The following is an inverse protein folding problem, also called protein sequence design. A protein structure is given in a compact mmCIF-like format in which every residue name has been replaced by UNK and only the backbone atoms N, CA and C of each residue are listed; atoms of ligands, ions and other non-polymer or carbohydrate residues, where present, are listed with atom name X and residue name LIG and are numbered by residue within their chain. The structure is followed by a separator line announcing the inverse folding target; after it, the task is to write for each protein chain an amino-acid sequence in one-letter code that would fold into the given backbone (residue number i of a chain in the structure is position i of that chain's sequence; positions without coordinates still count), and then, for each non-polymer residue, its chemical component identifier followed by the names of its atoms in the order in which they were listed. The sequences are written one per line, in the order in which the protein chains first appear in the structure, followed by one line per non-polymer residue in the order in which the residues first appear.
data_IF_925849479626
#
_entry.id   IF_925849479626
#
_cell.length_a   1.000
_cell.length_b   1.000
_cell.length_c   1.000
_cell.angle_alpha   90.00
_cell.angle_beta   90.00
_cell.angle_gamma   90.00
#
_symmetry.space_group_name_H-M   'P 1'
#
loop_
_entity.id
_entity.type
_entity.pdbx_description
1 polymer ?
#
# COMPACT_ATOMS: atom_id res chain seq x y z
N UNK A 1 -14.73 -29.78 1.71
CA UNK A 1 -13.03 -29.66 1.56
C UNK A 1 -12.82 -30.25 2.93
N UNK A 2 -11.07 -30.90 3.06
CA UNK A 2 -11.10 -31.67 3.62
C UNK A 2 -9.39 -30.35 3.80
N UNK A 3 -9.13 -30.70 5.58
CA UNK A 3 -8.18 -29.67 5.95
C UNK A 3 -6.59 -30.28 5.75
N UNK A 4 -6.35 -31.16 5.74
CA UNK A 4 -4.82 -31.06 4.78
C UNK A 4 -4.49 -30.38 4.06
N UNK A 5 -5.71 -31.27 2.44
CA UNK A 5 -5.66 -30.43 1.78
C UNK A 5 -6.23 -28.62 1.71
N UNK A 6 -6.69 -28.15 1.99
CA UNK A 6 -6.82 -27.04 2.51
C UNK A 6 -5.25 -26.24 3.19
N UNK A 7 -4.77 -26.82 3.92
CA UNK A 7 -3.38 -26.35 4.45
C UNK A 7 -2.11 -26.47 3.56
N UNK A 8 -2.24 -27.43 2.58
CA UNK A 8 -1.47 -27.89 1.86
C UNK A 8 -1.12 -26.57 0.53
N UNK A 9 -2.69 -26.49 0.55
CA UNK A 9 -3.23 -25.12 -0.47
C UNK A 9 -2.43 -23.73 0.24
N UNK A 10 -2.83 -23.51 1.69
CA UNK A 10 -2.56 -22.27 2.15
C UNK A 10 -1.29 -22.18 2.79
N UNK A 11 -0.92 -23.14 3.14
CA UNK A 11 0.55 -23.43 3.86
C UNK A 11 0.40 -23.51 5.60
N UNK A 12 0.88 -24.32 6.09
CA UNK A 12 0.96 -24.76 7.64
C UNK A 12 1.22 -23.58 8.51
N UNK A 13 1.90 -23.16 7.90
CA UNK A 13 2.27 -21.69 8.43
C UNK A 13 1.40 -20.47 8.70
N UNK A 14 0.75 -20.00 7.78
CA UNK A 14 -0.52 -19.75 7.43
C UNK A 14 -1.97 -19.66 8.49
N UNK A 15 -2.26 -21.38 8.39
CA UNK A 15 -3.22 -21.85 9.05
C UNK A 15 -3.10 -21.96 10.49
N UNK A 16 -1.75 -22.00 11.13
CA UNK A 16 -1.56 -22.47 12.72
C UNK A 16 -2.03 -21.96 13.45
N UNK A 17 -1.47 -20.61 13.25
CA UNK A 17 -2.78 -19.58 14.33
C UNK A 17 -4.10 -19.54 14.22
N UNK A 18 -4.87 -20.22 13.45
CA UNK A 18 -6.45 -20.23 13.44
C UNK A 18 -6.70 -22.16 14.01
N UNK A 19 -5.74 -22.86 14.08
CA UNK A 19 -5.59 -24.01 14.62
C UNK A 19 -5.42 -24.17 16.06
N UNK A 20 -4.36 -23.40 16.33
CA UNK A 20 -4.14 -23.09 17.82
C UNK A 20 -5.31 -22.26 18.22
N UNK A 21 -5.96 -21.05 17.87
CA UNK A 21 -7.22 -20.19 18.31
C UNK A 21 -8.26 -21.39 18.81
N UNK A 22 -8.10 -22.15 17.72
CA UNK A 22 -9.83 -23.02 17.75
C UNK A 22 -9.46 -24.33 18.62
N UNK A 23 -8.30 -24.72 19.15
CA UNK A 23 -8.31 -26.03 20.03
C UNK A 23 -7.95 -26.58 19.53
N UNK A 24 -6.92 -27.16 18.41
CA UNK A 24 -7.11 -27.72 17.40
C UNK A 24 -8.33 -28.69 16.90
N UNK A 25 -9.29 -27.50 16.95
CA UNK A 25 -10.75 -28.03 15.80
C UNK A 25 -9.95 -27.35 14.31
N UNK A 26 -10.29 -28.60 13.60
CA UNK A 26 -9.62 -27.99 12.23
C UNK A 26 -10.67 -27.29 11.32
N UNK A 27 -12.25 -27.99 11.43
CA UNK A 27 -13.15 -27.41 11.10
C UNK A 27 -13.58 -26.28 11.12
N UNK A 28 -13.43 -25.88 12.90
CA UNK A 28 -13.58 -23.94 13.32
C UNK A 28 -12.34 -23.45 12.59
N UNK A 29 -10.90 -24.18 12.90
CA UNK A 29 -9.78 -23.28 11.87
C UNK A 29 -10.14 -22.48 10.50
N UNK A 30 -10.67 -23.65 9.37
CA UNK A 30 -10.73 -23.26 8.54
C UNK A 30 -12.32 -22.60 8.30
N UNK A 31 -13.06 -22.20 8.85
CA UNK A 31 -13.98 -20.90 8.77
C UNK A 31 -13.85 -19.98 9.41
N UNK A 32 -12.80 -20.48 10.35
CA UNK A 32 -12.34 -18.68 10.96
C UNK A 32 -11.49 -18.13 9.77
N UNK A 33 -10.37 -19.01 9.26
CA UNK A 33 -9.44 -18.11 8.15
C UNK A 33 -10.05 -17.52 7.16
N UNK A 34 -11.68 -18.65 6.66
CA UNK A 34 -12.82 -17.90 5.67
C UNK A 34 -13.02 -16.78 6.13
N UNK A 35 -13.94 -16.44 7.24
CA UNK A 35 -14.13 -15.30 7.79
C UNK A 35 -12.59 -14.02 7.97
N UNK A 36 -11.75 -14.40 8.24
CA UNK A 36 -10.96 -13.42 8.22
C UNK A 36 -10.77 -12.81 6.44
N UNK A 37 -10.69 -13.81 6.10
CA UNK A 37 -10.88 -13.37 4.30
C UNK A 37 -11.82 -12.48 3.65
N UNK A 38 -12.83 -12.87 4.40
CA UNK A 38 -14.27 -12.16 4.19
C UNK A 38 -13.98 -10.83 4.94
N UNK A 39 -13.93 -10.48 6.26
CA UNK A 39 -13.26 -9.49 6.93
C UNK A 39 -12.40 -8.50 6.01
N UNK A 40 -11.59 -9.01 5.89
CA UNK A 40 -10.33 -8.02 4.83
C UNK A 40 -11.05 -7.56 3.30
N UNK A 41 -12.00 -8.48 2.67
CA UNK A 41 -12.56 -8.11 1.74
C UNK A 41 -13.40 -7.16 1.63
N UNK A 42 -14.12 -6.92 2.88
CA UNK A 42 -15.24 -5.88 3.28
C UNK A 42 -14.32 -4.62 3.29
N UNK A 43 -13.41 -4.59 4.40
CA UNK A 43 -12.50 -3.43 4.50
C UNK A 43 -11.90 -2.52 3.39
N UNK A 44 -11.32 -4.32 2.31
CA UNK A 44 -10.38 -3.47 1.49
C UNK A 44 -11.27 -1.97 0.55
N UNK A 45 -12.28 -1.95 0.47
CA UNK A 45 -12.94 -1.11 -0.04
C UNK A 45 -13.17 0.54 0.70
N UNK A 46 -12.70 0.46 1.69
CA UNK A 46 -12.40 1.36 2.81
C UNK A 46 -11.49 2.23 2.85
N UNK A 47 -10.40 1.06 3.26
CA UNK A 47 -9.19 1.61 2.73
C UNK A 47 -8.62 2.22 1.64
N UNK A 48 -9.29 1.58 0.08
CA UNK A 48 -9.31 2.06 -0.76
C UNK A 48 -9.09 3.76 -0.93
N UNK A 49 -10.77 3.80 -0.46
CA UNK A 49 -11.38 5.26 -0.56
C UNK A 49 -10.44 6.16 0.63
N UNK A 50 -10.26 5.88 1.56
CA UNK A 50 -9.05 6.72 2.65
C UNK A 50 -8.23 7.01 2.46
N UNK A 51 -7.41 5.73 1.53
CA UNK A 51 -6.06 6.61 0.79
C UNK A 51 -6.12 7.08 -0.31
N UNK A 52 -7.18 7.20 -1.29
CA UNK A 52 -7.64 8.40 -1.80
C UNK A 52 -8.24 9.52 -1.08
N UNK A 53 -8.26 9.87 0.22
CA UNK A 53 -8.85 11.19 0.54
C UNK A 53 -7.83 11.47 1.47
N UNK A 54 -6.96 10.52 2.17
CA UNK A 54 -5.60 11.07 2.78
C UNK A 54 -4.66 11.61 1.53
N UNK A 55 -4.65 11.03 0.66
CA UNK A 55 -3.42 11.95 -0.42
C UNK A 55 -4.04 12.75 -1.00
N UNK A 56 -4.95 13.31 -0.84
CA UNK A 56 -5.79 14.23 -1.62
C UNK A 56 -5.94 15.26 -0.47
N UNK A 57 -6.40 15.26 0.79
CA UNK A 57 -5.73 15.90 1.64
C UNK A 57 -4.16 16.53 1.75
N UNK A 58 -3.16 15.63 2.12
CA UNK A 58 -1.91 16.09 1.69
C UNK A 58 -1.40 17.17 1.01
N UNK A 59 -2.24 16.62 -0.33
CA UNK A 59 -1.86 17.18 -1.49
C UNK A 59 -2.20 18.94 -1.52
N UNK A 60 -3.18 18.98 -1.13
CA UNK A 60 -4.00 20.14 -0.66
C UNK A 60 -3.00 21.03 0.09
N UNK A 61 -2.85 20.72 1.38
CA UNK A 61 -1.71 21.29 2.31
C UNK A 61 -0.65 21.48 1.74
N UNK A 62 0.30 20.48 1.09
CA UNK A 62 1.31 20.66 0.59
C UNK A 62 1.79 21.41 -0.47
N UNK A 63 0.32 21.53 -1.54
CA UNK A 63 0.69 22.46 -2.34
C UNK A 63 0.68 23.92 -2.40
N UNK A 64 -0.21 24.16 -0.99
CA UNK A 64 -0.26 25.46 -0.53
C UNK A 64 0.99 26.19 0.72
N UNK A 65 1.87 25.05 0.72
CA UNK A 65 3.26 25.07 1.54
C UNK A 65 4.46 24.99 0.02
N UNK A 66 4.05 24.10 -0.79
CA UNK A 66 5.60 24.26 -1.56
C UNK A 66 5.37 24.16 -2.88
N UNK A 67 4.07 24.34 -3.47
CA UNK A 67 3.58 25.18 -4.66
C UNK A 67 3.33 23.79 -5.59
N UNK A 68 2.70 23.93 -6.76
CA UNK A 68 1.57 22.40 -7.44
C UNK A 68 2.20 21.15 -7.42
N UNK A 69 3.74 21.76 -7.64
CA UNK A 69 4.18 20.57 -8.00
C UNK A 69 5.09 19.74 -7.11
N UNK A 70 5.20 20.10 -5.59
CA UNK A 70 5.56 19.63 -4.70
C UNK A 70 6.76 18.43 -4.45
N UNK A 71 5.56 17.47 -4.52
CA UNK A 71 5.90 15.95 -4.70
C UNK A 71 7.34 15.66 -5.97
N UNK A 72 7.66 16.55 -6.81
CA UNK A 72 8.22 15.98 -8.40
C UNK A 72 9.91 17.05 -7.33
N UNK A 73 9.34 18.48 -7.16
CA UNK A 73 10.28 19.31 -6.63
C UNK A 73 10.83 19.11 -5.65
N UNK A 74 10.62 18.65 -4.36
CA UNK A 74 11.47 17.55 -3.41
C UNK A 74 12.08 17.26 -3.32
N UNK A 75 12.19 16.16 -4.63
CA UNK A 75 12.89 15.09 -4.65
C UNK A 75 13.62 15.12 -5.87
N UNK A 76 13.85 16.04 -6.39
CA UNK A 76 14.71 16.77 -7.57
C UNK A 76 16.04 17.61 -7.34
N UNK A 77 16.99 17.09 -8.33
CA UNK A 77 18.09 18.30 -7.42
C UNK A 77 17.74 19.34 -6.72
N UNK A 78 18.36 19.68 -5.76
CA UNK A 78 18.25 21.33 -4.83
C UNK A 78 16.84 21.19 -4.65
N UNK A 79 16.13 20.03 -4.20
CA UNK A 79 14.90 19.56 -3.48
C UNK A 79 15.26 19.41 -2.35
N UNK A 80 14.33 20.10 -0.97
CA UNK A 80 15.05 19.32 0.23
C UNK A 80 15.42 18.27 1.03
N UNK A 81 14.70 17.33 -0.18
CA UNK A 81 14.67 15.37 0.11
C UNK A 81 16.31 15.12 -0.93
N UNK A 82 16.64 15.85 -1.69
CA UNK A 82 17.27 15.45 -2.44
C UNK A 82 18.61 14.30 -2.11
N UNK A 83 19.04 15.08 -1.09
CA UNK A 83 20.63 14.54 -0.36
C UNK A 83 20.30 13.96 0.97
N UNK A 84 18.60 13.77 1.57
CA UNK A 84 18.60 13.37 3.27
C UNK A 84 18.64 11.91 3.18
N UNK A 85 19.08 11.37 3.56
CA UNK A 85 19.50 9.42 3.47
C UNK A 85 18.29 9.14 4.27
N UNK A 86 17.80 9.45 4.87
CA UNK A 86 16.51 9.10 5.90
C UNK A 86 15.50 8.73 5.22
N UNK A 87 15.31 8.92 4.05
CA UNK A 87 14.07 9.26 3.33
C UNK A 87 14.70 9.12 1.53
N UNK A 88 15.86 8.11 1.70
CA UNK A 88 16.57 7.62 0.03
C UNK A 88 15.00 6.78 -0.58
N UNK A 89 14.25 5.70 0.33
CA UNK A 89 13.63 4.59 -0.24
C UNK A 89 12.41 5.62 -0.90
N UNK A 90 11.75 6.33 -0.35
CA UNK A 90 10.46 7.06 -0.60
C UNK A 90 10.61 8.02 -1.97
N UNK A 91 12.14 9.01 -1.65
CA UNK A 91 12.51 9.48 -2.74
C UNK A 91 12.65 8.91 -4.35
N UNK A 92 13.56 7.57 -4.24
CA UNK A 92 13.74 6.41 -5.28
C UNK A 92 12.13 6.25 -5.70
N UNK A 93 11.56 5.72 -5.14
CA UNK A 93 9.98 5.47 -5.27
C UNK A 93 9.54 6.42 -6.18
N UNK A 94 9.78 7.52 -5.56
CA UNK A 94 8.63 9.26 -6.19
C UNK A 94 9.63 9.35 -7.53
N UNK A 95 11.05 9.22 -7.64
CA UNK A 95 11.42 9.02 -8.54
C UNK A 95 11.32 8.07 -10.44
N UNK A 96 11.56 7.17 -9.49
CA UNK A 96 11.18 6.10 -10.49
C UNK A 96 9.58 6.09 -11.19
N UNK A 97 8.91 6.35 -10.85
CA UNK A 97 7.16 7.01 -10.63
C UNK A 97 7.17 7.90 -11.90
N UNK A 98 7.87 9.01 -11.55
CA UNK A 98 8.43 10.31 -12.13
C UNK A 98 8.22 10.32 -13.67
N UNK A 99 10.34 9.46 -13.60
CA UNK A 99 10.43 8.85 -14.81
C UNK A 99 9.81 8.18 -15.47
N UNK A 100 9.19 6.85 -15.13
CA UNK A 100 7.84 6.45 -16.06
C UNK A 100 6.93 7.65 -16.48
N UNK A 101 6.36 8.41 -15.80
CA UNK A 101 4.88 9.07 -16.43
C UNK A 101 5.72 10.07 -17.52
N UNK A 102 7.49 10.50 -17.39
CA UNK A 102 8.02 11.46 -18.14
C UNK A 102 8.55 10.62 -19.62
N UNK A 103 8.70 9.51 -19.68
CA UNK A 103 8.85 8.53 -20.23
C UNK A 103 7.56 8.15 -21.34
N UNK A 104 6.29 8.29 -20.82
CA UNK A 104 5.22 7.64 -21.19
C UNK A 104 4.45 8.94 -21.92
N UNK A 105 5.24 10.18 -21.30
CA UNK A 105 4.76 11.52 -22.10
C UNK A 105 3.58 11.86 -21.48
N UNK A 106 3.02 11.30 -20.11
CA UNK A 106 1.92 11.73 -19.55
C UNK A 106 1.90 12.50 -18.01
N UNK A 107 2.91 12.79 -17.70
CA UNK A 107 3.20 13.20 -16.52
C UNK A 107 2.25 14.50 -16.28
N UNK A 108 1.41 14.53 -14.95
CA UNK A 108 0.75 15.13 -14.08
C UNK A 108 0.96 14.86 -12.68
N UNK A 109 1.48 16.23 -12.09
CA UNK A 109 1.13 15.89 -10.74
C UNK A 109 0.17 15.23 -10.19
N UNK A 110 -0.77 15.11 -10.80
CA UNK A 110 -2.05 14.14 -10.29
C UNK A 110 -1.74 12.50 -10.17
N UNK A 111 -1.02 12.30 -11.50
CA UNK A 111 -0.69 11.22 -11.96
C UNK A 111 0.68 10.75 -10.65
N UNK A 112 1.60 11.66 -10.42
CA UNK A 112 2.55 11.07 -9.97
C UNK A 112 2.28 11.36 -8.09
N UNK A 113 1.27 11.69 -7.79
CA UNK A 113 0.64 11.71 -6.97
C UNK A 113 -0.07 10.18 -6.60
N UNK A 114 -0.70 10.20 -7.34
CA UNK A 114 -2.03 8.64 -7.45
C UNK A 114 -0.78 7.36 -7.61
N UNK A 115 0.43 7.58 -8.07
CA UNK A 115 1.78 6.32 -8.14
C UNK A 115 2.03 6.24 -6.68
N UNK A 116 2.10 7.13 -5.85
CA UNK A 116 2.00 6.87 -4.23
C UNK A 116 1.21 5.95 -3.35
N UNK A 117 1.09 4.50 -3.30
CA UNK A 117 0.84 3.71 -2.31
C UNK A 117 0.29 3.78 -0.54
N UNK A 118 -0.09 3.60 -0.19
CA UNK A 118 -0.56 3.81 1.33
C UNK A 118 -0.06 2.33 1.50
N UNK A 119 1.08 1.97 2.29
CA UNK A 119 1.71 0.70 3.15
C UNK A 119 2.71 -0.25 2.14
N UNK A 120 3.64 0.48 1.39
CA UNK A 120 4.38 -0.85 0.64
C UNK A 120 5.84 -0.52 0.63
#
# INVERSE_FOLDING_TARGET
MDFSKFEYIISSKRMRKYVIACGNDTRKAMTLYRLNLRLSQEIFTVISCFEVALRNAIDREMANHWGSHWLRDLVMPGGVFFNEKRIEKSRKIIYKAYEGLMHKRKYSHEKLLAEMEFGV
#
